data_IF_010938872025
#
_entry.id   IF_010938872025
#
_cell.length_a   1.000
_cell.length_b   1.000
_cell.length_c   1.000
_cell.angle_alpha   90.00
_cell.angle_beta   90.00
_cell.angle_gamma   90.00
#
_symmetry.space_group_name_H-M   'P 1'
#
loop_
_entity.id
_entity.type
_entity.pdbx_description
1 polymer ?
#
# COMPACT_ATOMS: atom_id res chain seq x y z
N UNK A 1 -0.09 25.17 -10.85
CA UNK A 1 0.95 24.89 -9.97
C UNK A 1 0.81 23.46 -9.31
N UNK A 2 1.76 22.30 -9.85
CA UNK A 2 1.61 21.04 -9.41
C UNK A 2 2.70 21.28 -8.57
N UNK A 3 1.93 21.46 -6.55
CA UNK A 3 2.52 21.32 -5.68
C UNK A 3 3.30 20.29 -5.71
N UNK A 4 4.77 20.20 -5.68
CA UNK A 4 5.68 19.15 -5.56
C UNK A 4 5.57 19.16 -3.71
N UNK A 5 5.76 18.35 -3.33
CA UNK A 5 6.20 18.29 -2.06
C UNK A 5 7.55 18.61 -1.67
N UNK A 6 7.42 19.55 -0.45
CA UNK A 6 8.97 19.54 0.19
C UNK A 6 9.06 18.17 0.73
N UNK A 7 10.54 18.17 1.19
CA UNK A 7 11.47 16.95 1.67
C UNK A 7 10.95 17.05 2.99
N UNK A 8 10.63 18.05 4.13
CA UNK A 8 9.57 17.49 5.20
C UNK A 8 8.47 16.78 4.80
N UNK A 9 7.52 17.19 3.69
CA UNK A 9 5.92 16.88 3.91
C UNK A 9 5.82 15.37 2.85
N UNK A 10 7.15 15.24 2.57
CA UNK A 10 7.47 13.80 1.67
C UNK A 10 7.66 12.44 3.63
N UNK A 11 9.17 13.46 3.70
CA UNK A 11 9.10 12.36 5.05
C UNK A 11 8.20 12.35 5.79
N UNK A 12 7.17 13.46 5.96
CA UNK A 12 5.87 13.05 7.12
C UNK A 12 4.86 11.90 6.21
N UNK A 13 4.84 12.06 4.97
CA UNK A 13 4.04 11.30 4.65
C UNK A 13 4.56 9.45 4.21
N UNK A 14 5.73 9.55 4.36
CA UNK A 14 6.61 8.02 4.77
C UNK A 14 6.32 7.66 6.40
N UNK A 15 6.23 8.56 7.23
CA UNK A 15 6.53 8.01 8.77
C UNK A 15 4.75 8.13 8.67
N UNK A 16 3.88 8.98 7.90
CA UNK A 16 2.66 8.68 7.92
C UNK A 16 2.23 6.62 7.55
N UNK A 17 3.02 6.48 5.92
CA UNK A 17 2.70 5.39 5.76
C UNK A 17 3.08 4.54 6.72
N UNK A 18 4.55 4.23 7.34
CA UNK A 18 5.03 3.48 8.14
C UNK A 18 4.49 2.99 9.20
N UNK A 19 3.90 4.55 9.83
CA UNK A 19 3.15 4.05 11.66
C UNK A 19 1.45 3.20 11.00
N UNK A 20 1.09 3.62 9.60
CA UNK A 20 -0.16 2.73 9.33
C UNK A 20 0.35 0.87 8.89
N UNK A 21 1.37 1.10 8.16
CA UNK A 21 1.70 -0.14 8.14
C UNK A 21 2.28 -1.31 9.20
N UNK A 22 2.84 -0.35 10.20
CA UNK A 22 2.53 -1.33 11.94
C UNK A 22 1.58 -1.61 12.36
N UNK A 23 0.83 -0.81 11.85
CA UNK A 23 -0.24 -1.52 12.76
C UNK A 23 -1.21 -2.51 12.01
N UNK A 24 -0.84 -2.44 10.56
CA UNK A 24 -1.64 -3.41 9.72
C UNK A 24 -1.07 -4.91 9.59
N UNK A 25 0.92 -4.50 10.14
CA UNK A 25 1.43 -6.14 10.06
C UNK A 25 1.41 -6.30 11.83
N UNK A 26 0.65 -5.76 13.21
CA UNK A 26 0.36 -6.18 14.24
C UNK A 26 -0.60 -7.04 13.55
N UNK A 27 -1.95 -5.96 13.06
CA UNK A 27 -3.19 -6.79 13.27
C UNK A 27 -3.28 -8.37 12.29
N UNK A 28 -2.23 -8.13 10.89
CA UNK A 28 -1.93 -9.59 10.12
C UNK A 28 -1.23 -10.60 11.09
N UNK A 29 0.01 -9.70 12.08
CA UNK A 29 0.49 -11.02 13.26
C UNK A 29 -0.26 -11.53 14.13
N UNK A 30 -1.50 -10.90 14.49
CA UNK A 30 -2.22 -11.31 15.29
C UNK A 30 -2.90 -12.71 14.67
N UNK A 31 -3.65 -12.75 13.14
CA UNK A 31 -4.19 -13.52 13.17
C UNK A 31 -3.77 -14.33 12.12
N UNK A 32 -2.60 -14.36 11.98
CA UNK A 32 -1.73 -15.42 11.42
C UNK A 32 -0.69 -15.66 12.47
N UNK A 33 -0.71 -15.40 14.06
CA UNK A 33 0.24 -15.74 15.08
C UNK A 33 1.74 -16.02 14.54
N UNK A 34 1.77 -15.03 13.92
CA UNK A 34 3.75 -14.98 13.29
C UNK A 34 4.11 -13.89 13.27
N UNK A 35 5.58 -13.40 13.78
CA UNK A 35 5.95 -12.00 13.50
C UNK A 35 6.15 -11.70 12.26
N UNK A 36 5.39 -10.43 11.61
CA UNK A 36 5.29 -10.09 10.36
C UNK A 36 5.97 -8.61 11.09
N UNK A 37 6.21 -8.08 9.63
CA UNK A 37 6.80 -6.75 9.78
C UNK A 37 6.72 -6.02 8.39
N UNK A 38 6.28 -4.83 8.40
CA UNK A 38 6.08 -4.45 7.24
C UNK A 38 6.79 -2.67 6.88
N UNK A 39 7.44 -2.27 5.72
CA UNK A 39 7.59 -1.00 5.75
C UNK A 39 7.46 -0.49 4.39
N UNK A 40 6.83 1.35 4.57
CA UNK A 40 6.84 1.67 3.61
C UNK A 40 8.38 2.25 2.95
N UNK A 41 8.95 1.61 1.87
CA UNK A 41 10.25 2.11 0.97
C UNK A 41 10.39 3.49 0.73
N UNK A 42 9.01 3.81 0.19
CA UNK A 42 9.32 4.90 -0.99
C UNK A 42 7.64 5.66 -1.19
N UNK A 43 7.64 6.79 -0.67
CA UNK A 43 6.30 7.69 -1.63
C UNK A 43 6.70 8.57 -2.26
N UNK A 44 5.81 8.75 -3.68
CA UNK A 44 5.64 8.72 -4.58
C UNK A 44 4.15 10.15 -4.50
N UNK A 45 4.53 11.17 -4.81
CA UNK A 45 3.03 12.08 -5.54
C UNK A 45 3.16 12.07 -7.18
N UNK A 46 2.42 11.71 -7.67
CA UNK A 46 2.34 12.36 -9.05
C UNK A 46 0.80 11.74 -9.76
N UNK A 47 0.66 12.41 -10.88
CA UNK A 47 -0.52 12.60 -11.48
C UNK A 47 -1.13 11.10 -11.70
N UNK A 48 -2.65 11.15 -11.50
CA UNK A 48 -3.42 9.80 -11.41
C UNK A 48 -3.20 9.08 -13.30
N UNK A 49 -2.68 9.79 -13.77
CA UNK A 49 -2.69 9.07 -15.34
C UNK A 49 -1.62 8.89 -15.33
N UNK A 50 -0.29 8.69 -14.50
CA UNK A 50 1.31 8.42 -14.27
C UNK A 50 0.66 7.08 -13.58
N UNK A 51 -0.24 6.45 -13.11
CA UNK A 51 -0.04 5.77 -12.02
C UNK A 51 0.02 4.27 -13.00
N UNK A 52 -0.89 4.31 -14.21
CA UNK A 52 -0.43 3.35 -15.02
C UNK A 52 0.79 2.83 -15.33
N UNK A 53 1.68 3.77 -15.02
CA UNK A 53 3.02 3.24 -15.34
C UNK A 53 4.24 2.74 -14.41
N UNK A 54 3.27 2.46 -12.93
CA UNK A 54 3.86 2.03 -11.48
C UNK A 54 3.09 0.62 -11.41
N UNK A 55 2.10 0.54 -12.42
CA UNK A 55 1.26 -1.18 -12.09
C UNK A 55 1.75 -1.72 -12.78
N UNK A 56 1.90 -3.00 -12.59
CA UNK A 56 2.02 -4.16 -13.39
C UNK A 56 1.83 -4.07 -14.60
N UNK A 57 2.47 -4.50 -15.91
CA UNK A 57 2.44 -4.16 -17.24
C UNK A 57 0.88 -4.88 -17.97
N UNK A 58 0.12 -4.97 -18.84
CA UNK A 58 -1.15 -5.19 -19.38
C UNK A 58 -0.95 -6.46 -19.74
N UNK A 59 -1.98 -7.44 -19.27
CA UNK A 59 -1.54 -8.47 -19.28
C UNK A 59 -1.40 -10.01 -17.88
N UNK A 60 -0.49 -9.04 -16.89
CA UNK A 60 -0.31 -9.18 -15.77
C UNK A 60 -1.50 -9.37 -14.86
N UNK A 61 -1.58 -10.78 -14.50
CA UNK A 61 -2.97 -11.30 -13.40
C UNK A 61 -1.82 -10.93 -11.66
N UNK A 62 -2.71 -10.26 -11.59
CA UNK A 62 -2.96 -9.45 -9.57
C UNK A 62 -3.96 -9.75 -8.98
N UNK A 63 -4.09 -9.91 -7.64
CA UNK A 63 -4.98 -9.44 -7.39
C UNK A 63 -4.82 -8.06 -6.55
N UNK A 64 -6.04 -7.45 -6.10
CA UNK A 64 -6.41 -5.92 -6.08
C UNK A 64 -7.24 -5.75 -4.63
N UNK A 65 -6.78 -5.47 -3.95
CA UNK A 65 -8.07 -4.57 -2.52
C UNK A 65 -8.45 -3.20 -2.95
N UNK A 66 -9.43 -3.11 -2.86
CA UNK A 66 -9.76 -1.59 -3.01
C UNK A 66 -10.98 -0.65 -2.24
N UNK A 67 -10.51 -0.39 -1.93
CA UNK A 67 -10.74 0.85 0.08
C UNK A 67 -11.29 2.18 -0.60
N UNK A 68 -12.71 2.63 -0.59
CA UNK A 68 -13.29 3.71 -0.05
C UNK A 68 -13.20 3.88 1.33
N UNK A 69 -12.23 5.20 1.17
CA UNK A 69 -12.17 5.86 2.69
C UNK A 69 -13.18 7.13 2.92
N UNK A 70 -14.60 7.07 3.45
CA UNK A 70 -14.86 8.26 4.26
C UNK A 70 -14.29 8.99 5.23
N UNK A 71 -15.24 10.48 5.00
CA UNK A 71 -14.81 10.95 6.74
C UNK A 71 -14.31 12.67 6.18
N UNK A 72 -13.42 12.90 6.88
CA UNK A 72 -13.37 14.69 6.56
C UNK A 72 -12.38 14.45 5.41
N UNK A 73 -11.28 12.94 5.08
CA UNK A 73 -10.16 13.86 3.61
C UNK A 73 -11.21 11.91 3.38
N UNK A 74 -12.12 12.15 2.28
CA UNK A 74 -12.24 11.22 1.34
C UNK A 74 -11.37 10.63 0.71
N UNK A 75 -11.18 9.86 0.52
CA UNK A 75 -10.07 8.92 -0.05
C UNK A 75 -10.17 7.44 -0.88
N UNK A 76 -9.20 7.05 -1.85
CA UNK A 76 -9.42 5.77 -2.22
C UNK A 76 -8.05 5.22 -2.54
N UNK A 77 -8.17 4.02 -1.38
CA UNK A 77 -6.70 3.50 -1.44
C UNK A 77 -6.92 1.71 -2.36
N UNK A 78 -5.83 1.76 -3.13
CA UNK A 78 -5.46 -0.02 -3.85
C UNK A 78 -4.46 -0.76 -3.92
N UNK A 79 -4.81 -1.58 -3.03
CA UNK A 79 -3.15 -2.27 -2.77
C UNK A 79 -3.08 -3.18 -3.58
N UNK A 80 -2.03 -3.56 -4.50
CA UNK A 80 -1.92 -4.81 -5.53
C UNK A 80 -0.66 -5.54 -5.13
N UNK A 81 -1.18 -6.83 -4.93
CA UNK A 81 -0.27 -8.04 -4.85
C UNK A 81 0.43 -8.97 -6.37
N UNK A 82 0.80 -9.30 -6.64
CA UNK A 82 1.43 -9.41 -7.59
C UNK A 82 0.97 -11.18 -7.55
N UNK A 83 -0.10 -12.40 -8.16
CA UNK A 83 -0.43 -13.47 -8.34
C UNK A 83 0.38 -14.82 -7.11
N UNK A 84 1.84 -14.37 -7.54
CA UNK A 84 2.40 -15.46 -6.47
C UNK A 84 2.67 -15.54 -5.18
N UNK A 85 2.59 -13.78 -5.02
CA UNK A 85 2.48 -13.66 -3.84
C UNK A 85 1.02 -13.80 -2.70
N UNK A 86 0.14 -13.74 -3.47
CA UNK A 86 -0.94 -14.10 -3.11
C UNK A 86 -1.49 -15.43 -2.52
N UNK A 87 -0.84 -16.82 -3.49
CA UNK A 87 -1.05 -17.81 -3.09
C UNK A 87 0.05 -18.03 -1.60
N UNK A 88 0.99 -18.03 -1.77
CA UNK A 88 1.67 -17.68 -0.65
C UNK A 88 1.30 -17.10 0.83
N UNK A 89 0.47 -16.23 0.49
CA UNK A 89 -0.26 -15.69 1.39
C UNK A 89 -1.48 -16.31 2.10
N UNK A 90 -1.72 -16.76 0.86
CA UNK A 90 -3.60 -17.84 1.48
C UNK A 90 -2.88 -19.14 1.83
N UNK A 91 -1.54 -19.94 1.81
CA UNK A 91 -0.65 -21.09 2.26
C UNK A 91 -0.66 -20.60 3.84
N UNK A 92 -0.17 -19.33 4.19
CA UNK A 92 -0.24 -19.16 5.40
C UNK A 92 -1.56 -18.81 6.30
N UNK A 93 -2.66 -18.52 5.72
CA UNK A 93 -3.92 -18.53 6.35
C UNK A 93 -4.75 -20.04 6.59
N UNK A 94 -4.16 -21.04 5.65
CA UNK A 94 -4.80 -22.49 6.44
C UNK A 94 -3.85 -23.44 6.41
#
# INVERSE_FOLDING_TARGET
MGGYLTEFQSDALKELGNVGAGNAATALSQLLGRDITLSIPKVDVLPVEEIVTKVPSRGTIVAAVYLKIFGEIPARSLIIFPQDKVFMLLDLLM
#
